data_IF_355680710648
#
_entry.id   IF_355680710648
#
_cell.length_a   1.000
_cell.length_b   1.000
_cell.length_c   1.000
_cell.angle_alpha   90.00
_cell.angle_beta   90.00
_cell.angle_gamma   90.00
#
_symmetry.space_group_name_H-M   'P 1'
#
loop_
_entity.id
_entity.type
_entity.pdbx_description
1 polymer ?
#
# COMPACT_ATOMS: atom_id res chain seq x y z
N UNK A 1 -33.53 -93.10 -5.47
CA UNK A 1 -32.83 -91.95 -6.15
C UNK A 1 -32.65 -90.53 -5.94
N UNK A 2 -31.13 -90.11 -5.87
CA UNK A 2 -31.25 -88.89 -5.42
C UNK A 2 -31.12 -87.88 -6.61
N UNK A 3 -31.14 -86.43 -5.99
CA UNK A 3 -30.99 -85.40 -6.95
C UNK A 3 -30.96 -84.15 -6.12
N UNK A 4 -30.18 -83.70 -5.29
CA UNK A 4 -29.50 -82.64 -4.55
C UNK A 4 -30.54 -81.26 -5.74
N UNK A 5 -30.73 -79.94 -4.20
CA UNK A 5 -30.79 -78.80 -4.61
C UNK A 5 -29.90 -78.28 -5.47
N UNK A 6 -30.30 -77.75 -6.75
CA UNK A 6 -29.41 -76.81 -7.71
C UNK A 6 -29.94 -74.93 -7.34
N UNK A 7 -30.00 -74.80 -6.34
CA UNK A 7 -30.52 -73.54 -5.44
C UNK A 7 -29.58 -72.87 -4.71
N UNK A 8 -27.82 -73.07 -4.96
CA UNK A 8 -27.38 -72.36 -4.08
C UNK A 8 -25.19 -71.63 -4.59
N UNK A 9 -25.30 -71.36 -6.08
CA UNK A 9 -24.09 -70.46 -6.68
C UNK A 9 -24.30 -69.39 -6.91
N UNK A 10 -25.58 -68.73 -7.17
CA UNK A 10 -25.94 -67.54 -7.84
C UNK A 10 -26.17 -66.53 -6.64
N UNK A 11 -26.17 -67.04 -5.36
CA UNK A 11 -26.89 -66.09 -4.24
C UNK A 11 -25.94 -65.92 -3.59
N UNK A 12 -24.40 -65.87 -3.72
CA UNK A 12 -23.38 -65.85 -2.87
C UNK A 12 -22.25 -65.51 -3.19
N UNK A 13 -22.72 -64.41 -4.11
CA UNK A 13 -21.46 -63.29 -4.73
C UNK A 13 -22.16 -61.70 -4.74
N UNK A 14 -22.93 -61.45 -3.91
CA UNK A 14 -23.52 -60.44 -3.46
C UNK A 14 -22.36 -60.12 -2.35
N UNK A 15 -21.37 -59.83 -2.44
CA UNK A 15 -20.93 -59.45 -0.99
C UNK A 15 -20.80 -57.38 -0.54
N UNK A 16 -20.57 -57.60 0.78
CA UNK A 16 -21.03 -56.77 1.69
C UNK A 16 -19.82 -55.56 1.01
N UNK A 17 -19.38 -55.18 -0.29
CA UNK A 17 -18.37 -54.12 -0.54
C UNK A 17 -19.34 -53.28 -1.38
N UNK A 18 -20.34 -53.08 -1.34
CA UNK A 18 -21.30 -51.47 -2.16
C UNK A 18 -21.20 -50.49 -1.27
N UNK A 19 -20.65 -51.22 0.16
CA UNK A 19 -21.55 -49.43 0.92
C UNK A 19 -19.74 -49.40 1.36
N UNK A 20 -18.98 -49.77 1.21
CA UNK A 20 -17.20 -49.28 1.07
C UNK A 20 -16.79 -48.02 0.91
N UNK A 21 -17.46 -48.61 -0.51
CA UNK A 21 -17.28 -47.71 -1.70
C UNK A 21 -17.64 -46.86 -1.84
N UNK A 22 -19.16 -46.20 -0.99
CA UNK A 22 -20.06 -45.14 -0.95
C UNK A 22 -19.40 -44.47 0.49
N UNK A 23 -19.25 -45.17 1.54
CA UNK A 23 -18.77 -44.63 2.79
C UNK A 23 -17.17 -43.92 2.27
N UNK A 24 -16.33 -44.53 1.63
CA UNK A 24 -14.94 -44.44 0.58
C UNK A 24 -15.05 -42.78 0.25
N UNK A 25 -15.70 -42.95 -0.95
CA UNK A 25 -16.07 -41.51 -1.73
C UNK A 25 -16.86 -40.25 -1.11
N UNK A 26 -17.80 -40.69 0.13
CA UNK A 26 -18.07 -39.62 0.75
C UNK A 26 -16.91 -39.08 1.83
N UNK A 27 -15.64 -39.67 2.30
CA UNK A 27 -14.69 -39.32 3.32
C UNK A 27 -13.94 -38.41 2.51
N UNK A 28 -13.80 -38.91 1.23
CA UNK A 28 -13.05 -38.60 -0.01
C UNK A 28 -13.51 -36.82 -0.33
N UNK A 29 -14.82 -37.11 -0.16
CA UNK A 29 -15.35 -35.68 -1.02
C UNK A 29 -15.32 -34.69 0.28
N UNK A 30 -15.45 -35.00 1.39
CA UNK A 30 -15.33 -34.50 2.90
C UNK A 30 -14.16 -34.03 3.03
N UNK A 31 -12.86 -34.75 2.74
CA UNK A 31 -11.62 -34.59 2.82
C UNK A 31 -11.05 -33.52 1.64
N UNK A 32 -11.64 -33.86 0.11
CA UNK A 32 -11.51 -32.37 -0.61
C UNK A 32 -12.38 -31.31 -0.60
N UNK A 33 -13.03 -31.53 0.19
CA UNK A 33 -14.17 -30.12 0.32
C UNK A 33 -13.41 -29.23 1.59
N UNK A 34 -13.00 -30.04 2.31
CA UNK A 34 -12.13 -29.36 3.57
C UNK A 34 -11.02 -28.96 2.77
N UNK A 35 -10.06 -29.40 2.19
CA UNK A 35 -8.82 -28.96 1.59
C UNK A 35 -9.40 -27.80 0.64
N UNK A 36 -10.48 -28.01 -0.24
CA UNK A 36 -10.74 -26.70 -0.74
C UNK A 36 -11.02 -25.45 0.02
N UNK A 37 -11.83 -25.55 1.07
CA UNK A 37 -12.06 -24.46 2.06
C UNK A 37 -11.23 -24.36 2.74
N UNK A 38 -10.07 -24.96 2.98
CA UNK A 38 -8.56 -24.67 3.74
C UNK A 38 -7.93 -23.54 2.46
N UNK A 39 -7.74 -24.10 1.44
CA UNK A 39 -6.79 -23.27 0.03
C UNK A 39 -7.93 -22.25 -0.02
N UNK A 40 -9.15 -22.05 0.13
CA UNK A 40 -9.73 -20.87 -0.18
C UNK A 40 -9.69 -19.68 0.36
N UNK A 41 -9.74 -19.94 2.12
CA UNK A 41 -8.98 -19.35 2.97
C UNK A 41 -8.09 -18.83 2.97
N UNK A 42 -6.75 -19.69 2.47
CA UNK A 42 -5.48 -19.28 2.53
C UNK A 42 -5.38 -18.23 1.35
N UNK A 43 -5.97 -18.51 0.03
CA UNK A 43 -5.80 -17.09 -0.61
C UNK A 43 -6.66 -15.94 -0.36
N UNK A 44 -7.43 -16.28 0.13
CA UNK A 44 -8.53 -15.00 0.57
C UNK A 44 -7.46 -14.15 1.96
N UNK A 45 -6.33 -14.72 2.43
CA UNK A 45 -5.61 -14.24 3.51
C UNK A 45 -4.65 -13.83 2.40
N UNK A 46 -3.99 -14.44 1.86
CA UNK A 46 -3.03 -14.14 0.43
C UNK A 46 -3.51 -12.43 0.23
N UNK A 47 -4.73 -12.03 -0.18
CA UNK A 47 -4.94 -11.74 -1.49
C UNK A 47 -5.40 -10.21 -0.35
N UNK A 48 -6.35 -10.27 1.00
CA UNK A 48 -6.23 -9.18 1.75
C UNK A 48 -4.54 -8.47 2.16
N UNK A 49 -3.85 -9.64 2.46
CA UNK A 49 -2.74 -8.88 2.48
C UNK A 49 -1.80 -7.98 1.32
N UNK A 50 -1.97 -9.00 0.09
CA UNK A 50 -1.66 -8.27 -0.84
C UNK A 50 -2.34 -7.30 -1.48
N UNK A 51 -3.27 -6.91 -1.16
CA UNK A 51 -4.45 -5.62 -1.44
C UNK A 51 -4.05 -4.56 -0.46
N UNK A 52 -3.94 -4.72 0.84
CA UNK A 52 -3.59 -3.96 1.79
C UNK A 52 -1.93 -3.28 1.43
N UNK A 53 -1.10 -3.99 1.05
CA UNK A 53 0.18 -3.94 0.61
C UNK A 53 0.19 -2.96 -0.72
N UNK A 54 -0.31 -2.66 -1.66
CA UNK A 54 -0.65 -2.38 -2.60
C UNK A 54 -1.18 -1.22 -2.74
N UNK A 55 -2.36 -0.69 -1.09
CA UNK A 55 -3.08 0.37 -0.68
C UNK A 55 -1.63 1.20 -0.25
N UNK A 56 -1.26 0.75 0.41
CA UNK A 56 0.33 1.67 1.23
C UNK A 56 1.23 1.78 0.39
N UNK A 57 1.67 1.05 -1.05
CA UNK A 57 2.78 1.49 -1.67
C UNK A 57 1.59 2.69 -2.40
N UNK A 58 1.09 2.86 -2.55
CA UNK A 58 0.17 4.03 -3.68
C UNK A 58 0.45 4.68 -2.48
N UNK A 59 0.23 5.17 -1.82
CA UNK A 59 -0.43 6.25 -0.68
C UNK A 59 1.04 6.89 -0.16
N UNK A 60 2.26 5.60 -0.23
CA UNK A 60 3.52 6.11 0.07
C UNK A 60 4.69 7.20 -1.35
N UNK A 61 4.23 6.18 -2.43
CA UNK A 61 4.88 6.50 -3.73
C UNK A 61 4.23 7.80 -3.47
N UNK A 62 2.43 8.41 -3.63
CA UNK A 62 2.01 10.09 -3.65
C UNK A 62 3.03 10.87 -2.53
N UNK A 63 2.81 10.27 -1.49
CA UNK A 63 3.52 10.96 -0.24
C UNK A 63 4.72 11.46 -0.97
N UNK A 64 5.69 10.54 -1.61
CA UNK A 64 7.19 10.91 -1.71
C UNK A 64 7.11 11.51 -2.88
N UNK A 65 6.41 11.97 -3.98
CA UNK A 65 5.94 12.24 -5.14
C UNK A 65 5.67 14.37 -4.43
N UNK A 66 4.75 14.48 -3.56
CA UNK A 66 4.39 15.44 -3.16
C UNK A 66 5.59 16.23 -2.87
N UNK A 67 6.28 15.26 -1.70
CA UNK A 67 7.51 15.78 -1.11
C UNK A 67 8.66 16.32 -1.96
N UNK A 68 8.42 15.76 -3.41
CA UNK A 68 9.59 15.95 -4.08
C UNK A 68 9.34 17.38 -4.85
N UNK A 69 8.17 17.28 -4.71
CA UNK A 69 7.63 18.30 -5.93
C UNK A 69 7.73 20.08 -4.79
N UNK A 70 7.28 19.63 -3.39
CA UNK A 70 7.69 20.66 -2.50
C UNK A 70 9.09 21.07 -2.46
N UNK A 71 10.05 20.07 -2.24
CA UNK A 71 11.15 20.01 -2.31
C UNK A 71 12.38 20.87 -3.49
N UNK A 72 11.65 20.71 -4.80
CA UNK A 72 12.12 21.25 -5.98
C UNK A 72 11.36 22.59 -6.03
N UNK A 73 10.00 23.47 -5.69
CA UNK A 73 9.62 24.13 -4.94
C UNK A 73 10.50 25.35 -4.35
N UNK A 74 11.08 24.58 -3.01
CA UNK A 74 11.73 24.98 -2.36
C UNK A 74 13.06 24.97 -2.71
N UNK A 75 13.72 24.54 -3.72
CA UNK A 75 15.11 24.62 -4.51
C UNK A 75 14.98 25.56 -5.40
N UNK A 76 14.20 26.30 -5.77
CA UNK A 76 13.53 27.37 -6.53
C UNK A 76 13.32 28.61 -6.11
N UNK A 77 13.06 28.47 -5.07
CA UNK A 77 12.37 29.49 -4.01
C UNK A 77 12.67 29.45 -2.38
N UNK A 78 13.89 29.63 -1.58
CA UNK A 78 13.82 29.20 -0.10
C UNK A 78 12.76 30.01 0.42
N UNK A 79 11.78 30.13 0.66
CA UNK A 79 11.04 31.12 1.57
C UNK A 79 10.74 31.00 2.82
N UNK A 80 11.32 31.28 3.73
CA UNK A 80 11.50 31.25 5.19
C UNK A 80 10.20 30.73 5.71
N UNK A 81 10.19 30.13 6.61
CA UNK A 81 8.74 30.11 7.34
C UNK A 81 8.04 28.94 7.10
N UNK A 82 6.60 28.71 8.26
CA UNK A 82 6.15 27.33 7.96
C UNK A 82 4.83 27.68 6.80
N UNK A 83 4.88 26.98 5.72
CA UNK A 83 3.71 26.46 4.77
C UNK A 83 3.27 25.33 4.43
N UNK A 84 1.58 24.99 4.27
CA UNK A 84 1.15 24.03 4.33
C UNK A 84 0.39 24.23 2.69
N UNK A 85 -0.20 23.03 2.23
CA UNK A 85 -0.83 23.12 1.52
C UNK A 85 -1.67 21.88 1.19
N UNK A 86 -2.53 21.66 0.61
CA UNK A 86 -3.16 20.10 0.97
C UNK A 86 -3.48 19.67 -0.72
N UNK A 87 -3.85 18.37 -0.91
CA UNK A 87 -3.78 17.74 -2.35
C UNK A 87 -4.70 16.52 -1.80
N UNK A 88 -5.30 15.93 -3.07
CA UNK A 88 -6.39 14.58 -3.21
C UNK A 88 -5.71 13.40 -3.07
N UNK A 89 -6.42 12.73 -2.76
CA UNK A 89 -5.93 10.87 -3.02
C UNK A 89 -4.60 10.73 -4.18
N UNK A 90 -5.13 11.25 -5.24
CA UNK A 90 -4.73 11.38 -6.41
C UNK A 90 -3.09 12.41 -6.63
N UNK A 91 -3.16 13.28 -5.75
CA UNK A 91 -2.25 14.63 -5.86
C UNK A 91 -2.86 15.46 -6.43
N UNK A 92 -3.78 15.51 -7.03
CA UNK A 92 -4.24 17.28 -7.39
C UNK A 92 -4.46 18.28 -6.49
N UNK A 93 -3.87 19.20 -6.31
CA UNK A 93 -3.89 20.64 -5.53
C UNK A 93 -5.30 20.84 -5.34
N UNK A 94 -5.50 20.88 -3.85
CA UNK A 94 -7.13 21.19 -3.34
C UNK A 94 -6.78 23.19 -2.92
N UNK A 95 -5.41 23.22 -2.73
CA UNK A 95 -5.40 24.42 -2.19
C UNK A 95 -4.67 24.92 -0.51
N UNK A 96 -5.40 25.40 0.00
CA UNK A 96 -4.70 25.53 1.39
C UNK A 96 -4.85 24.53 2.21
N UNK A 97 -4.39 24.29 3.57
CA UNK A 97 -4.55 22.57 4.34
C UNK A 97 -5.50 22.89 4.90
N UNK A 98 -6.50 24.30 5.20
CA UNK A 98 -8.09 23.97 6.03
C UNK A 98 -9.09 23.19 5.06
N UNK A 99 -8.52 23.23 3.97
CA UNK A 99 -9.46 22.26 2.85
C UNK A 99 -9.28 20.92 2.82
N UNK A 100 -7.75 20.14 3.28
CA UNK A 100 -7.63 18.90 3.53
C UNK A 100 -8.57 18.30 4.19
N UNK A 101 -9.65 16.85 3.58
CA UNK A 101 -10.95 15.75 4.17
C UNK A 101 -10.37 14.69 4.44
N UNK A 102 -10.59 13.93 4.93
CA UNK A 102 -10.47 12.66 5.19
C UNK A 102 -10.09 12.08 3.76
N UNK A 103 -8.58 11.25 3.74
CA UNK A 103 -8.00 11.03 2.76
C UNK A 103 -7.34 11.69 1.80
N UNK A 104 -6.90 12.79 2.28
CA UNK A 104 -6.19 13.91 1.45
C UNK A 104 -5.11 14.10 2.28
N UNK A 105 -3.99 14.29 1.43
CA UNK A 105 -2.45 14.92 2.01
C UNK A 105 -2.56 16.23 1.95
N UNK A 106 -1.85 16.13 3.48
CA UNK A 106 -1.42 17.81 3.62
C UNK A 106 0.15 17.41 3.86
N UNK A 107 0.86 19.10 2.81
CA UNK A 107 1.82 18.99 2.72
C UNK A 107 2.28 20.46 3.72
N UNK A 108 3.58 20.27 4.59
CA UNK A 108 3.70 21.03 5.06
C UNK A 108 5.32 21.25 5.09
N UNK A 109 5.71 22.31 4.85
CA UNK A 109 7.14 22.85 4.80
C UNK A 109 7.41 23.96 5.87
N UNK A 110 8.46 23.51 6.52
CA UNK A 110 9.07 24.36 7.35
C UNK A 110 10.75 24.76 6.92
N UNK A 111 10.93 26.20 6.88
CA UNK A 111 12.05 26.66 6.29
C UNK A 111 12.51 27.41 7.32
N UNK A 112 13.91 27.23 7.49
CA UNK A 112 14.80 27.87 8.63
C UNK A 112 15.98 28.21 8.13
N UNK A 113 16.02 29.48 7.95
CA UNK A 113 17.40 30.06 7.42
C UNK A 113 18.39 30.06 8.62
N UNK A 114 19.93 30.07 8.28
CA UNK A 114 20.78 29.94 8.78
C UNK A 114 22.10 30.85 7.75
N UNK A 115 22.18 32.58 8.58
CA UNK A 115 22.77 33.41 8.31
C UNK A 115 24.38 32.54 8.48
N UNK A 116 25.59 33.21 7.27
CA UNK A 116 26.83 33.05 7.09
C UNK A 116 27.38 34.38 6.74
N UNK A 117 28.93 34.40 6.90
CA UNK A 117 29.73 35.10 5.99
C UNK A 117 29.43 35.95 5.00
N UNK A 118 28.79 34.67 3.59
CA UNK A 118 28.59 35.23 2.46
C UNK A 118 27.57 34.44 1.64
N UNK A 119 26.37 34.64 2.72
CA UNK A 119 25.58 34.05 1.59
C UNK A 119 24.50 33.81 2.91
N UNK A 120 23.32 32.88 2.75
CA UNK A 120 22.16 32.05 3.77
C UNK A 120 21.74 30.62 3.37
N UNK A 121 21.93 30.04 4.48
CA UNK A 121 21.79 28.50 4.23
C UNK A 121 20.62 28.35 4.65
N UNK A 122 19.53 28.13 3.68
CA UNK A 122 18.21 27.90 4.04
C UNK A 122 17.96 25.82 4.78
N UNK A 123 17.65 25.68 5.73
CA UNK A 123 16.87 24.27 6.03
C UNK A 123 15.47 24.23 5.82
N UNK A 124 15.09 22.84 5.34
CA UNK A 124 13.72 22.38 4.89
C UNK A 124 13.37 21.28 5.70
N UNK A 125 12.81 20.96 6.35
CA UNK A 125 12.07 19.57 6.67
C UNK A 125 10.48 19.95 5.90
N UNK A 126 10.25 19.01 5.49
CA UNK A 126 9.08 18.96 4.24
C UNK A 126 8.42 17.46 4.70
N UNK A 127 7.09 17.80 5.56
CA UNK A 127 6.22 16.69 6.14
C UNK A 127 4.98 16.39 5.33
N UNK A 128 4.97 14.73 5.06
CA UNK A 128 3.18 14.93 4.28
C UNK A 128 2.90 13.81 5.01
N UNK A 129 1.49 14.44 5.36
CA UNK A 129 0.87 13.50 6.35
C UNK A 129 -0.63 13.21 5.53
N UNK A 130 -1.28 12.65 5.90
CA UNK A 130 -2.51 11.78 5.65
C UNK A 130 -3.34 11.50 6.95
N UNK A 131 -4.75 12.00 7.16
CA UNK A 131 -5.43 11.69 8.10
C UNK A 131 -4.95 11.80 9.80
N UNK A 132 -4.23 12.89 9.61
CA UNK A 132 -3.47 13.26 10.81
C UNK A 132 -1.89 12.23 11.05
N UNK A 133 -1.64 11.42 10.32
CA UNK A 133 -0.38 10.68 10.99
C UNK A 133 0.66 11.06 9.48
N UNK A 134 1.82 11.40 9.90
CA UNK A 134 2.89 11.63 8.69
C UNK A 134 3.08 10.20 7.83
N UNK A 135 3.05 10.35 6.57
CA UNK A 135 3.40 8.98 5.88
C UNK A 135 4.79 9.37 4.87
N UNK A 136 5.34 10.53 4.89
CA UNK A 136 6.75 10.78 4.49
C UNK A 136 7.17 11.83 5.04
N UNK A 137 8.54 11.82 5.37
CA UNK A 137 9.06 13.25 5.74
C UNK A 137 10.67 13.28 4.52
N UNK A 138 10.70 14.34 4.57
CA UNK A 138 12.37 14.52 3.68
C UNK A 138 12.85 16.13 4.18
N UNK A 139 13.77 15.99 4.65
CA UNK A 139 15.06 17.00 4.94
C UNK A 139 15.77 17.69 4.05
N UNK A 140 15.83 18.99 3.43
CA UNK A 140 16.92 19.25 2.52
C UNK A 140 17.69 20.75 2.71
N UNK A 141 18.39 21.21 2.41
CA UNK A 141 19.09 22.64 2.32
C UNK A 141 19.18 23.01 0.62
N UNK A 142 19.32 24.57 1.17
CA UNK A 142 19.05 25.60 -0.58
C UNK A 142 20.84 26.43 0.58
N UNK A 143 21.82 26.49 -0.40
CA UNK A 143 22.73 27.85 -0.05
C UNK A 143 22.37 29.00 -1.55
N UNK A 144 22.13 30.04 -0.77
CA UNK A 144 21.62 31.65 -1.44
C UNK A 144 22.93 32.84 -1.27
N UNK A 145 23.86 32.41 -2.08
CA UNK A 145 24.90 33.85 -2.11
C UNK A 145 24.32 35.10 -2.00
N UNK A 146 24.81 35.68 -0.82
CA UNK A 146 24.83 37.58 -1.41
C UNK A 146 25.53 37.82 -2.94
N UNK A 147 26.03 37.53 -3.74
CA UNK A 147 26.65 37.84 -4.79
C UNK A 147 25.18 37.56 -6.02
N UNK A 148 24.45 37.37 -5.90
CA UNK A 148 23.46 36.43 -6.88
C UNK A 148 22.78 37.93 -7.21
N UNK A 149 22.46 38.77 -7.12
CA UNK A 149 21.64 40.35 -7.10
C UNK A 149 22.73 41.13 -7.53
N UNK A 150 23.94 40.89 -8.10
CA UNK A 150 24.73 41.98 -8.80
C UNK A 150 25.21 41.38 -10.43
N UNK A 151 24.71 39.99 -11.14
CA UNK A 151 25.07 39.86 -12.48
C UNK A 151 24.41 39.87 -13.31
N UNK A 152 23.38 40.79 -13.44
CA UNK A 152 22.35 40.49 -14.05
C UNK A 152 22.34 42.31 -15.17
N UNK A 153 23.51 43.01 -14.88
CA UNK A 153 23.48 43.58 -16.12
C UNK A 153 25.25 44.08 -16.80
N UNK A 154 25.49 42.91 -17.75
CA UNK A 154 26.53 43.24 -19.06
C UNK A 154 26.18 42.03 -19.70
N UNK A 155 25.26 42.53 -21.07
CA UNK A 155 25.46 42.28 -22.48
C UNK A 155 24.41 42.70 -23.30
#
# INVERSE_FOLDING_TARGET
MARKPAETLLAARRGPDATWHGTAFVVEALVLLAFLAFALAMFMQLFGAAHNRGVEERQLTQAVLLASNAAEEFAAMPLAGTQSEAFDGDGDALGAAADAGEGDYLVTREVVPEPTEGGTLYHASIAVSRDGEVVYELETARYASDGAAEGGDAA
#
